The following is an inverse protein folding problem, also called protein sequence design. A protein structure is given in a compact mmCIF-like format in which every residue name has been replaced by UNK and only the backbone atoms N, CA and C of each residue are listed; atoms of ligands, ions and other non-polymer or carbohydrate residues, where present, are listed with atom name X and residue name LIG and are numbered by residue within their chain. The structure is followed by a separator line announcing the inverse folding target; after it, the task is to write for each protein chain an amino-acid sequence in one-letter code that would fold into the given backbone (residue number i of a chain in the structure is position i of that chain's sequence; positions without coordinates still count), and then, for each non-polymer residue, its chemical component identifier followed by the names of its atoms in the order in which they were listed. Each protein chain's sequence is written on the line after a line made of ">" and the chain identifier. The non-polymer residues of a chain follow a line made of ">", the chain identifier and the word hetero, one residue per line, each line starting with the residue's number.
data_IF_866495935726
#
_entry.id   IF_866495935726
#
_cell.length_a   1.000
_cell.length_b   1.000
_cell.length_c   1.000
_cell.angle_alpha   90.00
_cell.angle_beta   90.00
_cell.angle_gamma   90.00
#
_symmetry.space_group_name_H-M   'P 1'
#
loop_
_entity.id
_entity.type
_entity.pdbx_description
1 polymer ?
#
# COMPACT_ATOMS: atom_id res chain seq x y z
N UNK A 1 -13.04 12.78 -4.87
CA UNK A 1 -11.90 11.55 -4.50
C UNK A 1 -12.24 10.46 -3.99
N UNK A 2 -11.45 10.01 -4.80
CA UNK A 2 -11.39 8.00 -4.71
C UNK A 2 -10.69 7.42 -3.29
N UNK A 3 -11.13 6.83 -2.22
CA UNK A 3 -10.45 6.54 -1.52
C UNK A 3 -10.73 4.96 -0.76
N UNK A 4 -10.39 4.02 0.03
CA UNK A 4 -10.67 3.25 0.64
C UNK A 4 -11.19 2.80 1.69
N UNK A 5 -11.70 1.44 2.07
CA UNK A 5 -12.21 1.15 3.63
C UNK A 5 -11.03 0.49 4.07
N UNK A 6 -10.54 0.53 4.94
CA UNK A 6 -9.34 -0.51 5.41
C UNK A 6 -9.16 -2.21 5.24
N UNK A 7 -8.20 -2.85 4.28
CA UNK A 7 -8.25 -3.93 4.33
C UNK A 7 -6.91 -5.11 3.96
N UNK A 8 -6.86 -5.98 4.14
CA UNK A 8 -5.60 -6.65 3.72
C UNK A 8 -5.97 -7.70 2.96
N UNK A 9 -5.03 -7.98 2.55
CA UNK A 9 -4.69 -9.59 1.47
C UNK A 9 -3.42 -10.18 1.62
N UNK A 10 -3.44 -11.75 1.35
CA UNK A 10 -1.96 -12.48 1.09
C UNK A 10 -1.80 -13.09 0.29
N UNK A 11 -1.23 -12.68 -0.80
CA UNK A 11 -0.63 -13.51 -1.85
C UNK A 11 0.74 -14.21 -1.37
N UNK A 12 0.98 -15.84 -1.82
CA UNK A 12 2.23 -16.10 -2.15
C UNK A 12 3.22 -16.61 -3.47
N UNK A 13 3.91 -15.71 -3.72
CA UNK A 13 4.90 -15.90 -4.56
C UNK A 13 6.12 -16.83 -4.41
N UNK A 14 6.68 -18.06 -5.11
CA UNK A 14 8.10 -18.63 -4.72
C UNK A 14 8.08 -18.89 -3.17
N UNK A 15 7.56 -19.06 -2.85
CA UNK A 15 7.40 -18.94 -1.17
C UNK A 15 7.35 -17.94 -0.17
N UNK A 16 7.73 -16.71 -1.17
CA UNK A 16 7.68 -15.20 -0.11
C UNK A 16 6.03 -15.00 -0.06
N UNK A 17 5.91 -14.35 1.49
CA UNK A 17 4.46 -14.41 1.21
C UNK A 17 4.63 -12.47 1.40
N UNK A 18 3.43 -12.17 0.56
CA UNK A 18 3.04 -10.68 0.21
C UNK A 18 2.21 -10.51 1.15
N UNK A 19 1.93 -9.39 2.49
CA UNK A 19 0.33 -9.40 2.82
C UNK A 19 0.54 -7.60 2.74
N UNK A 20 -0.63 -7.22 1.75
CA UNK A 20 -0.93 -5.89 1.53
C UNK A 20 -1.60 -5.26 2.91
N UNK A 21 -1.71 -4.20 3.69
CA UNK A 21 -2.78 -3.52 4.18
C UNK A 21 -3.10 -2.17 3.39
N UNK A 22 -4.03 -2.08 3.42
CA UNK A 22 -4.65 -1.06 2.81
C UNK A 22 -5.44 0.00 3.90
N UNK A 23 -4.93 0.92 4.17
CA UNK A 23 -5.13 2.06 5.45
C UNK A 23 -5.23 3.56 4.61
N UNK A 24 -6.63 3.98 5.61
CA UNK A 24 -7.12 5.07 5.28
C UNK A 24 -5.81 6.34 6.08
N UNK A 25 -5.74 7.01 5.78
CA UNK A 25 -4.79 8.22 6.16
C UNK A 25 -5.20 9.33 6.11
N UNK A 26 -5.21 10.38 7.06
CA UNK A 26 -5.58 12.02 6.77
C UNK A 26 -5.07 13.01 6.20
N UNK A 27 -3.73 12.58 7.36
CA UNK A 27 -2.33 12.42 7.26
C UNK A 27 -0.48 12.79 8.43
N UNK A 28 0.00 12.90 7.70
CA UNK A 28 1.34 12.29 8.18
C UNK A 28 1.50 12.14 9.72
N UNK A 29 0.86 12.29 10.89
CA UNK A 29 0.86 11.83 12.00
C UNK A 29 -0.06 10.51 11.92
N UNK A 30 -0.57 10.15 11.38
CA UNK A 30 -1.73 8.91 10.93
C UNK A 30 -0.40 8.09 10.70
N UNK A 31 0.07 8.54 9.18
CA UNK A 31 0.61 7.49 8.68
C UNK A 31 1.89 6.76 9.59
N UNK A 32 2.40 7.80 10.27
CA UNK A 32 3.75 7.56 11.30
C UNK A 32 3.32 6.33 11.89
N UNK A 33 1.86 7.07 12.99
CA UNK A 33 1.36 5.94 13.69
C UNK A 33 1.09 4.34 13.29
N UNK A 34 0.45 4.28 12.09
CA UNK A 34 0.22 2.88 11.28
C UNK A 34 0.84 2.36 10.76
N UNK A 35 2.37 3.05 10.37
CA UNK A 35 3.63 2.08 10.07
C UNK A 35 4.34 1.60 11.12
N UNK A 36 3.86 2.17 12.33
CA UNK A 36 4.44 1.78 13.63
C UNK A 36 3.63 0.49 14.15
N UNK A 37 2.36 0.46 14.38
CA UNK A 37 1.16 -0.55 14.22
C UNK A 37 1.46 -1.91 13.57
N UNK A 38 1.75 -1.67 12.27
CA UNK A 38 2.29 -2.79 11.53
C UNK A 38 3.65 -3.45 11.51
N UNK A 39 4.72 -2.52 12.38
CA UNK A 39 5.96 -3.32 12.40
C UNK A 39 5.63 -4.27 13.91
N UNK A 40 4.48 -3.39 14.70
CA UNK A 40 4.22 -4.46 15.68
C UNK A 40 3.39 -5.31 15.17
N UNK A 41 2.73 -5.14 14.50
CA UNK A 41 1.40 -6.89 14.08
C UNK A 41 2.44 -7.66 13.31
N UNK A 42 3.35 -7.30 12.33
CA UNK A 42 4.11 -7.95 11.67
C UNK A 42 5.62 -8.50 11.88
N UNK A 43 5.98 -8.61 13.07
CA UNK A 43 7.53 -8.41 13.47
C UNK A 43 8.04 -9.76 13.08
N UNK A 44 9.82 -9.43 12.74
CA UNK A 44 10.39 -10.33 12.16
C UNK A 44 10.07 -10.37 10.30
N UNK A 45 9.36 -9.82 9.91
CA UNK A 45 8.97 -9.97 8.33
C UNK A 45 10.70 -9.06 7.80
N UNK A 46 10.98 -9.65 6.33
CA UNK A 46 11.94 -8.80 6.29
C UNK A 46 12.18 -7.65 5.51
N UNK A 47 10.77 -7.39 4.90
CA UNK A 47 10.82 -5.45 4.12
C UNK A 47 9.52 -5.65 4.67
N UNK A 48 9.32 -4.19 4.57
CA UNK A 48 7.82 -3.39 4.95
C UNK A 48 7.70 -2.02 4.22
N UNK A 49 7.89 -2.55 2.85
CA UNK A 49 7.71 -1.56 1.84
C UNK A 49 6.32 -0.35 1.78
N UNK A 50 6.42 0.49 1.26
CA UNK A 50 5.14 1.20 1.15
C UNK A 50 5.15 2.38 0.32
N UNK A 51 4.39 2.82 0.22
CA UNK A 51 3.64 3.94 -0.59
C UNK A 51 2.30 4.96 0.30
N UNK A 52 2.29 5.82 0.22
CA UNK A 52 1.25 6.97 0.33
C UNK A 52 0.95 7.84 -0.55
N UNK A 53 -0.59 8.56 -0.27
CA UNK A 53 -0.63 9.37 -0.98
C UNK A 53 -2.11 9.95 -0.38
N UNK A 54 -1.74 11.24 0.26
CA UNK A 54 -2.39 12.49 0.84
C UNK A 54 -2.95 13.46 0.09
N UNK A 55 -3.90 14.54 -0.48
CA UNK A 55 -3.35 15.72 -0.84
C UNK A 55 -2.84 15.60 -2.25
N UNK A 56 -2.00 16.22 -1.87
CA UNK A 56 -0.43 16.74 -3.08
C UNK A 56 0.80 16.05 -2.90
N UNK A 57 0.83 14.99 -1.45
CA UNK A 57 1.75 14.49 -0.77
C UNK A 57 1.64 13.19 -1.20
N UNK A 58 3.35 12.48 -2.00
CA UNK A 58 2.92 11.41 -2.23
C UNK A 58 4.49 11.01 -2.41
N UNK A 59 4.80 9.52 -1.54
CA UNK A 59 6.30 9.20 -1.12
C UNK A 59 5.57 7.46 -1.19
N UNK A 60 7.32 6.93 -1.62
CA UNK A 60 7.16 5.17 -1.76
C UNK A 60 8.78 5.45 -0.84
N UNK A 61 8.88 3.81 -0.35
CA UNK A 61 9.99 3.14 1.03
C UNK A 61 10.10 2.11 -0.04
N UNK A 62 11.43 1.82 -0.42
CA UNK A 62 11.70 0.33 -1.00
C UNK A 62 12.19 -0.70 0.29
N UNK A 63 12.19 -0.21 1.41
CA UNK A 63 12.58 -0.73 2.65
C UNK A 63 13.48 -1.76 2.58
N UNK A 64 14.59 -2.07 1.70
CA UNK A 64 16.07 -2.49 1.72
C UNK A 64 15.50 -3.21 0.86
N UNK A 65 14.33 -3.51 -0.31
CA UNK A 65 14.08 -3.92 -1.69
C UNK A 65 15.65 -3.19 -2.60
N UNK A 66 15.71 -4.14 -4.00
CA UNK A 66 16.44 -3.25 -4.52
C UNK A 66 15.70 -1.88 -5.50
N UNK A 67 16.45 -0.90 -5.38
CA UNK A 67 15.42 0.32 -5.93
C UNK A 67 14.59 0.00 -7.06
N UNK A 68 13.32 0.59 -6.60
CA UNK A 68 12.44 0.72 -7.60
C UNK A 68 11.54 -0.45 -7.63
N UNK A 69 11.84 -1.44 -6.57
CA UNK A 69 11.26 -2.73 -7.06
C UNK A 69 9.80 -3.24 -6.03
N UNK A 70 9.83 -2.19 -5.44
CA UNK A 70 8.73 -2.58 -4.03
C UNK A 70 7.47 -0.85 -4.22
N UNK A 71 8.52 0.05 -3.14
CA UNK A 71 7.94 1.45 -3.26
C UNK A 71 7.03 1.81 -4.38
N UNK A 72 7.79 2.21 -5.52
CA UNK A 72 7.40 2.80 -6.72
C UNK A 72 6.26 1.99 -7.17
N UNK A 73 6.20 0.60 -7.71
CA UNK A 73 5.33 -0.31 -8.17
C UNK A 73 3.77 -0.21 -7.25
N UNK A 74 3.98 0.11 -5.55
CA UNK A 74 2.47 0.06 -4.97
C UNK A 74 2.01 1.59 -5.04
N UNK A 75 2.87 2.70 -5.32
CA UNK A 75 2.85 4.05 -5.31
C UNK A 75 2.34 4.46 -7.05
N UNK A 76 2.54 3.51 -8.28
CA UNK A 76 1.88 3.56 -9.41
C UNK A 76 0.53 2.74 -9.40
N UNK A 77 0.14 1.66 -8.63
CA UNK A 77 -0.86 1.14 -8.43
C UNK A 77 -2.27 2.33 -7.44
N UNK A 78 -1.92 2.73 -6.78
CA UNK A 78 -2.54 3.83 -6.32
C UNK A 78 -2.69 4.89 -7.18
N UNK A 79 -1.93 5.47 -7.58
CA UNK A 79 -2.05 6.51 -8.84
C UNK A 79 -2.82 6.12 -9.65
N UNK A 80 -2.66 4.74 -10.50
CA UNK A 80 -3.07 4.15 -11.46
C UNK A 80 -5.19 4.10 -10.92
N UNK A 81 -5.37 3.86 -10.04
CA UNK A 81 -6.39 3.72 -9.71
C UNK A 81 -7.21 4.70 -9.03
N UNK A 82 -6.41 6.14 -8.82
CA UNK A 82 -6.58 7.73 -8.45
C UNK A 82 -7.69 7.58 -6.73
N UNK A 83 -6.15 6.77 -6.36
CA UNK A 83 -6.85 6.86 -4.95
C UNK A 83 -6.09 8.06 -3.81
N UNK A 84 -6.80 8.56 -3.02
CA UNK A 84 -6.54 9.22 -2.52
C UNK A 84 -6.53 9.41 -0.98
N UNK A 85 -5.60 10.08 0.09
CA UNK A 85 -6.09 9.34 1.93
C UNK A 85 -5.44 7.71 1.74
N UNK A 86 -4.59 7.22 1.22
CA UNK A 86 -4.24 6.19 1.57
C UNK A 86 -3.09 5.89 1.47
N UNK A 87 -3.22 4.94 2.34
CA UNK A 87 -1.20 4.34 2.71
C UNK A 87 -1.36 2.92 2.32
N UNK A 88 -0.45 2.32 2.22
CA UNK A 88 -0.34 0.64 1.02
C UNK A 88 1.13 0.45 1.66
N UNK A 89 0.92 -0.67 2.76
CA UNK A 89 2.19 -1.15 3.01
C UNK A 89 2.46 -2.54 2.18
N UNK A 90 3.11 -3.47 1.98
CA UNK A 90 3.50 -4.70 1.81
C UNK A 90 4.38 -5.24 2.64
N UNK A 91 4.30 -5.72 3.51
CA UNK A 91 5.20 -6.87 4.35
C UNK A 91 5.39 -7.74 3.46
N UNK A 92 6.85 -8.06 3.51
CA UNK A 92 7.36 -9.29 2.78
C UNK A 92 7.92 -10.29 4.02
N UNK A 93 7.69 -11.52 4.27
CA UNK A 93 8.84 -12.67 4.38
C UNK A 93 9.04 -13.02 3.32
N UNK A 94 10.76 -13.11 3.29
CA UNK A 94 11.30 -13.93 2.62
C UNK A 94 10.82 -15.31 2.25
N UNK A 95 10.76 -16.45 1.30
CA UNK A 95 10.54 -17.64 1.65
C UNK A 95 11.96 -19.08 1.01
N UNK A 96 13.05 -17.72 0.59
CA UNK A 96 14.09 -18.39 0.36
C UNK A 96 14.75 -18.47 -0.86
N UNK A 97 13.43 -18.33 -1.90
CA UNK A 97 14.29 -18.26 -3.25
C UNK A 97 13.63 -16.48 -3.68
N UNK A 98 14.85 -16.37 -4.57
CA UNK A 98 14.76 -15.04 -4.87
C UNK A 98 14.04 -14.83 -6.24
N UNK A 99 13.49 -13.57 -6.42
CA UNK A 99 12.65 -13.05 -7.51
C UNK A 99 13.12 -11.86 -8.28
N UNK A 100 14.28 -11.84 -8.37
CA UNK A 100 14.85 -11.00 -9.09
C UNK A 100 14.31 -9.35 -9.10
N UNK A 101 15.00 -8.38 -9.78
CA UNK A 101 14.01 -7.57 -9.40
C UNK A 101 12.64 -7.57 -10.90
N UNK A 102 12.45 -7.63 -11.68
CA UNK A 102 11.59 -8.00 -12.65
C UNK A 102 10.06 -9.02 -11.69
N UNK A 103 10.47 -9.77 -11.40
CA UNK A 103 10.03 -10.56 -10.67
C UNK A 103 9.46 -10.11 -9.53
N UNK A 104 10.15 -8.85 -8.85
CA UNK A 104 10.03 -7.81 -7.23
C UNK A 104 9.04 -7.13 -7.70
N UNK A 105 9.18 -6.28 -8.93
CA UNK A 105 8.14 -5.58 -9.43
C UNK A 105 6.66 -6.08 -9.51
N UNK A 106 6.52 -7.44 -10.19
CA UNK A 106 5.15 -8.23 -10.61
C UNK A 106 4.81 -8.10 -8.93
N UNK A 107 5.54 -9.01 -8.45
CA UNK A 107 5.12 -9.59 -7.21
C UNK A 107 4.67 -8.26 -6.33
N UNK A 108 5.12 -7.26 -6.16
CA UNK A 108 4.49 -5.95 -5.35
C UNK A 108 3.44 -5.47 -5.75
N UNK A 109 3.11 -5.14 -7.36
CA UNK A 109 2.23 -4.67 -8.19
C UNK A 109 0.63 -6.00 -7.65
N UNK A 110 1.08 -7.04 -7.98
CA UNK A 110 -0.04 -7.85 -7.68
C UNK A 110 -0.03 -8.39 -6.75
N UNK A 111 0.48 -7.98 -5.19
CA UNK A 111 0.09 -7.89 -4.39
C UNK A 111 -1.23 -6.60 -3.79
N UNK A 112 -0.65 -5.79 -4.33
CA UNK A 112 -1.50 -4.38 -4.13
C UNK A 112 -3.18 -4.65 -4.91
N UNK A 113 -2.24 -4.94 -6.16
CA UNK A 113 -4.18 -4.81 -7.02
C UNK A 113 -4.78 -6.32 -6.56
N UNK A 114 -4.36 -7.36 -6.22
CA UNK A 114 -4.78 -8.30 -5.67
C UNK A 114 -6.01 -7.83 -4.41
N UNK A 115 -5.72 -7.01 -3.47
CA UNK A 115 -5.99 -6.27 -2.17
C UNK A 115 -6.99 -5.51 -2.38
N UNK A 116 -6.82 -4.83 -3.95
CA UNK A 116 -7.82 -3.52 -4.30
C UNK A 116 -8.92 -4.13 -4.96
N UNK A 117 -9.00 -5.45 -5.48
CA UNK A 117 -9.83 -6.01 -5.96
C UNK A 117 -11.00 -6.96 -4.78
N UNK A 118 -10.07 -6.80 -3.71
CA UNK A 118 -11.23 -7.42 -2.59
C UNK A 118 -11.41 -6.41 -1.58
N UNK A 119 -11.41 -4.61 -2.02
CA UNK A 119 -11.03 -3.77 -1.11
C UNK A 119 -12.61 -2.92 -1.60
N UNK A 120 -13.15 -2.18 -0.59
CA UNK A 120 -14.31 -1.16 -0.92
C UNK A 120 -14.02 -0.17 -0.98
N UNK A 121 -14.12 0.23 -2.47
CA UNK A 121 -13.48 1.83 -3.26
C UNK A 121 -14.60 2.85 -2.62
N UNK A 122 -14.15 4.19 -2.20
CA UNK A 122 -15.20 4.59 -1.84
C UNK A 122 -15.30 6.11 -2.84
N UNK A 123 -16.11 6.81 -3.18
CA UNK A 123 -16.01 8.00 -3.58
C UNK A 123 -16.95 9.12 -2.99
N UNK A 124 -15.96 10.31 -2.81
CA UNK A 124 -16.18 11.41 -1.61
C UNK A 124 -16.52 12.27 -2.20
N UNK A 125 -16.64 12.23 -3.32
CA UNK A 125 -16.72 13.77 -4.30
C UNK A 125 -18.12 14.48 -3.65
N UNK A 126 -19.26 13.78 -3.58
CA UNK A 126 -20.65 14.33 -3.29
C UNK A 126 -21.18 14.57 -2.24
N UNK A 127 -19.99 13.99 -1.21
CA UNK A 127 -19.88 14.22 -0.03
C UNK A 127 -19.21 15.18 0.67
N UNK A 128 -18.50 16.22 -0.08
CA UNK A 128 -17.88 17.19 -0.43
C UNK A 128 -18.77 18.77 -0.78
N UNK A 129 -19.45 18.35 -1.63
CA UNK A 129 -20.34 19.49 -2.33
C UNK A 129 -21.21 19.57 -1.79
N UNK A 130 -21.97 19.01 -0.73
CA UNK A 130 -23.09 18.78 -0.27
C UNK A 130 -22.61 19.84 1.11
N UNK A 131 -21.13 19.64 1.64
CA UNK A 131 -20.31 20.36 2.38
C UNK A 131 -20.37 22.12 2.71
N UNK A 132 -19.93 21.78 1.19
CA UNK A 132 -19.88 23.31 0.90
C UNK A 132 -21.00 24.07 0.71
N UNK A 133 -22.23 23.64 0.30
CA UNK A 133 -23.64 24.05 0.47
C UNK A 133 -24.16 24.76 1.96
N UNK A 134 -23.30 24.54 3.08
CA UNK A 134 -23.57 25.10 4.06
C UNK A 134 -22.84 26.56 4.66
#
# INVERSE_FOLDING_TARGET
>A
MKTIEDSNYTIVINKSKFICELLYINNQDEIDSKLKDIKHKYKGATHYCYAYIYDNNKRFNDDGEPGGTAGMPILNVLENNNLNHVLCVVIRYFGGIKLGAGGLVRAYTKSVTSCLENTKIIDKKECQLIKITF
#
